data_IF_106873337003
#
_entry.id   IF_106873337003
#
_cell.length_a   1.000
_cell.length_b   1.000
_cell.length_c   1.000
_cell.angle_alpha   90.00
_cell.angle_beta   90.00
_cell.angle_gamma   90.00
#
_symmetry.space_group_name_H-M   'P 1'
#
loop_
_entity.id
_entity.type
_entity.pdbx_description
1 polymer ?
#
# COMPACT_ATOMS: atom_id res chain seq x y z
N UNK A 1 19.48 17.39 1.07
CA UNK A 1 19.09 15.63 1.53
C UNK A 1 17.51 16.21 0.65
N UNK A 2 16.94 15.18 0.09
CA UNK A 2 15.80 14.94 -0.31
C UNK A 2 14.62 14.29 0.08
N UNK A 3 13.85 14.92 0.23
CA UNK A 3 12.25 14.86 0.98
C UNK A 3 11.44 13.68 0.76
N UNK A 4 11.59 12.63 1.41
CA UNK A 4 10.97 11.23 1.27
C UNK A 4 9.07 10.93 0.52
N UNK A 5 9.06 10.77 -0.29
CA UNK A 5 7.57 10.48 -0.74
C UNK A 5 6.53 9.94 -0.25
N UNK A 6 6.10 10.70 0.46
CA UNK A 6 4.42 10.05 1.07
C UNK A 6 3.04 9.90 0.12
N UNK A 7 2.97 8.63 -0.57
CA UNK A 7 1.87 8.24 -1.35
C UNK A 7 0.90 7.58 -0.59
N UNK A 8 -0.48 7.95 -0.24
CA UNK A 8 -1.84 7.49 0.40
C UNK A 8 -2.62 7.70 -0.64
N UNK A 9 -2.72 6.35 -1.02
CA UNK A 9 -4.13 5.61 -1.94
C UNK A 9 -5.13 5.30 -0.78
N UNK A 10 -6.92 5.41 -1.17
CA UNK A 10 -7.83 5.01 -0.38
C UNK A 10 -8.85 3.95 -1.71
N UNK A 11 -8.99 2.73 -1.19
CA UNK A 11 -9.61 2.03 -1.92
C UNK A 11 -11.18 1.93 -1.51
N UNK A 12 -11.94 1.89 -1.88
CA UNK A 12 -13.49 1.14 -1.87
C UNK A 12 -14.12 0.24 -2.40
N UNK A 13 -13.22 -0.96 -1.88
CA UNK A 13 -14.12 -2.14 -2.50
C UNK A 13 -15.15 -2.39 -2.56
N UNK A 14 -15.93 -3.23 -2.95
CA UNK A 14 -17.27 -4.49 -2.66
C UNK A 14 -16.79 -5.38 -1.41
N UNK A 15 -17.84 -5.12 -0.45
CA UNK A 15 -17.68 -5.79 0.35
C UNK A 15 -17.49 -7.13 0.36
N UNK A 16 -17.96 -7.89 -0.53
CA UNK A 16 -17.81 -9.16 -1.16
C UNK A 16 -16.12 -9.44 -1.70
N UNK A 17 -15.34 -8.33 -2.20
CA UNK A 17 -14.03 -8.32 -2.69
C UNK A 17 -13.16 -7.96 -1.68
N UNK A 18 -13.39 -7.54 -0.32
CA UNK A 18 -12.10 -7.01 0.27
C UNK A 18 -11.52 -7.87 0.62
N UNK A 19 -11.55 -9.25 1.09
CA UNK A 19 -9.96 -10.32 1.15
C UNK A 19 -9.16 -10.42 -0.19
N UNK A 20 -10.02 -10.81 -1.56
CA UNK A 20 -9.33 -10.57 -2.98
C UNK A 20 -8.63 -9.61 -3.11
N UNK A 21 -9.15 -8.52 -2.54
CA UNK A 21 -8.31 -7.16 -2.48
C UNK A 21 -7.01 -7.07 -1.97
N UNK A 22 -7.02 -7.86 -0.82
CA UNK A 22 -5.90 -7.97 0.23
C UNK A 22 -4.88 -8.75 -0.10
N UNK A 23 -5.79 -9.87 -0.81
CA UNK A 23 -4.20 -10.72 -1.46
C UNK A 23 -3.86 -10.55 -2.49
N UNK A 24 -4.27 -9.81 -3.99
CA UNK A 24 -3.55 -8.89 -4.61
C UNK A 24 -2.37 -8.51 -3.80
N UNK A 25 -2.63 -7.03 -3.09
CA UNK A 25 -2.17 -6.64 -2.68
C UNK A 25 -0.73 -6.90 -1.55
N UNK A 26 -0.77 -7.65 -0.71
CA UNK A 26 -0.15 -8.32 -0.24
C UNK A 26 1.28 -8.78 -0.64
N UNK A 27 0.84 -9.52 -2.13
CA UNK A 27 1.71 -9.92 -2.95
C UNK A 27 2.57 -8.71 -3.97
N UNK A 28 1.74 -7.55 -4.25
CA UNK A 28 2.48 -6.79 -4.49
C UNK A 28 3.27 -5.62 -3.60
N UNK A 29 2.64 -5.55 -2.07
CA UNK A 29 3.54 -4.95 -1.26
C UNK A 29 4.86 -5.45 -0.78
N UNK A 30 5.35 -7.05 -0.84
CA UNK A 30 5.82 -7.77 -1.17
C UNK A 30 7.00 -7.23 -1.82
N UNK A 31 6.55 -7.36 -3.26
CA UNK A 31 7.46 -7.36 -5.00
C UNK A 31 7.99 -6.18 -4.55
N UNK A 32 6.97 -4.64 -4.42
CA UNK A 32 7.61 -3.56 -4.36
C UNK A 32 8.59 -3.25 -3.06
N UNK A 33 8.48 -3.76 -1.92
CA UNK A 33 9.94 -3.28 -0.88
C UNK A 33 10.97 -4.37 -1.25
N UNK A 34 11.03 -5.42 -2.59
CA UNK A 34 11.70 -6.33 -2.46
C UNK A 34 12.84 -6.09 -3.67
N UNK A 35 11.81 -5.64 -4.92
CA UNK A 35 12.49 -4.75 -5.91
C UNK A 35 13.09 -3.31 -6.04
N UNK A 36 11.99 -2.47 -5.27
CA UNK A 36 12.14 -0.79 -6.14
C UNK A 36 13.03 -0.38 -4.58
N UNK A 37 13.83 -0.20 -4.79
CA UNK A 37 15.50 0.33 -4.01
C UNK A 37 14.79 1.98 -3.19
N UNK A 38 13.87 2.82 -3.94
CA UNK A 38 13.83 3.36 -3.12
C UNK A 38 12.21 3.59 -2.24
N UNK A 39 12.01 2.20 -2.43
CA UNK A 39 10.81 2.30 -1.29
C UNK A 39 11.17 1.64 0.19
N UNK A 40 10.69 2.49 1.17
CA UNK A 40 11.42 2.31 2.28
C UNK A 40 10.38 2.05 3.01
N UNK A 41 8.46 1.79 2.60
CA UNK A 41 7.85 1.54 3.67
C UNK A 41 6.55 0.99 2.68
N UNK A 42 5.61 0.15 2.37
CA UNK A 42 4.54 -0.04 1.90
C UNK A 42 3.42 -1.00 2.97
N UNK A 43 2.41 -0.32 3.70
CA UNK A 43 1.33 -0.93 4.10
C UNK A 43 0.20 -0.63 4.02
N UNK A 44 -0.75 -1.24 4.79
CA UNK A 44 -2.06 -0.81 4.91
C UNK A 44 -3.02 -0.94 6.01
N UNK A 45 -3.84 0.11 6.22
CA UNK A 45 -4.91 -0.58 7.32
C UNK A 45 -6.16 -0.33 6.89
N UNK A 46 -7.02 -1.33 6.92
CA UNK A 46 -8.60 -1.44 7.08
C UNK A 46 -9.11 -0.66 8.10
N UNK A 47 -10.53 -0.18 7.77
CA UNK A 47 -11.05 0.51 8.35
C UNK A 47 -12.52 -0.30 8.64
N UNK A 48 -13.47 -0.04 9.72
CA UNK A 48 -14.35 -0.81 10.56
C UNK A 48 -15.18 -0.73 8.99
N UNK A 49 -15.53 0.01 8.05
CA UNK A 49 -16.33 0.56 7.04
C UNK A 49 -15.96 -0.95 5.97
N UNK A 50 -15.03 -1.44 6.05
CA UNK A 50 -14.25 -2.36 4.92
C UNK A 50 -13.49 -1.79 4.04
N UNK A 51 -13.09 -0.33 4.81
CA UNK A 51 -12.04 0.24 3.42
C UNK A 51 -10.72 0.14 3.84
N UNK A 52 -10.27 0.00 2.36
CA UNK A 52 -8.29 -0.45 2.58
C UNK A 52 -7.59 1.18 2.46
N UNK A 53 -6.92 1.45 3.43
CA UNK A 53 -6.32 2.29 3.01
C UNK A 53 -4.84 2.42 3.04
N UNK A 54 -3.66 2.11 1.92
CA UNK A 54 -2.72 2.30 1.60
C UNK A 54 -1.79 3.42 1.60
N UNK A 55 -0.80 3.28 2.58
CA UNK A 55 0.86 4.33 2.60
C UNK A 55 1.67 3.58 2.38
N UNK A 56 2.37 4.33 1.70
CA UNK A 56 3.83 4.07 0.37
C UNK A 56 4.94 5.33 1.02
N UNK A 57 5.92 4.68 1.42
CA UNK A 57 6.85 5.93 1.79
C UNK A 57 7.77 5.57 0.74
N UNK A 58 8.61 6.71 -0.33
CA UNK A 58 9.81 6.54 -0.70
C UNK A 58 10.70 7.39 -0.65
N UNK A 59 11.85 7.17 -0.63
CA UNK A 59 12.99 7.71 -0.84
C UNK A 59 13.41 8.28 -2.44
N UNK A 60 13.26 9.19 -3.04
CA UNK A 60 13.73 9.92 -4.30
C UNK A 60 16.13 10.05 -3.81
N UNK A 61 16.08 9.43 -5.12
CA UNK A 61 17.45 8.94 -5.02
C UNK A 61 18.38 9.44 -5.91
#
# INVERSE_FOLDING_TARGET
>A
MEKPLFVFVKFHPKKDKVEDLKQLHRGFIAKTLENESGCISYNYLQSTDFRLNFYIIFQEG
#
